data_IF_504726606167
#
_entry.id   IF_504726606167
#
_cell.length_a   1.000
_cell.length_b   1.000
_cell.length_c   1.000
_cell.angle_alpha   90.00
_cell.angle_beta   90.00
_cell.angle_gamma   90.00
#
_symmetry.space_group_name_H-M   'P 1'
#
loop_
_entity.id
_entity.type
_entity.pdbx_description
1 polymer ?
#
# COMPACT_ATOMS: atom_id res chain seq x y z
N UNK A 1 24.04 -4.88 4.42
CA UNK A 1 25.02 -3.41 4.87
C UNK A 1 25.41 -2.94 3.73
N UNK A 2 26.21 -2.88 2.48
CA UNK A 2 26.66 -2.02 1.24
C UNK A 2 25.23 -0.97 0.64
N UNK A 3 23.87 -2.08 0.82
CA UNK A 3 22.68 -1.19 0.22
C UNK A 3 22.25 -0.45 1.28
N UNK A 4 22.41 -0.63 2.87
CA UNK A 4 21.97 0.44 3.60
C UNK A 4 22.57 1.32 3.89
N UNK A 5 24.27 1.14 3.60
CA UNK A 5 25.14 2.36 3.37
C UNK A 5 25.10 3.15 2.28
N UNK A 6 25.05 3.10 0.65
CA UNK A 6 24.16 3.50 -0.15
C UNK A 6 22.94 4.12 0.01
N UNK A 7 21.53 3.47 0.27
CA UNK A 7 20.49 4.22 0.61
C UNK A 7 20.67 5.38 1.79
N UNK A 8 21.31 5.26 2.69
CA UNK A 8 21.71 6.45 3.73
C UNK A 8 21.98 7.41 3.21
N UNK A 9 23.28 7.35 2.27
CA UNK A 9 24.02 7.89 1.39
C UNK A 9 23.20 9.29 0.55
N UNK A 10 22.18 8.25 -0.01
CA UNK A 10 21.41 9.22 -0.74
C UNK A 10 20.38 9.64 0.22
N UNK A 11 19.54 9.21 1.61
CA UNK A 11 18.39 9.61 2.10
C UNK A 11 19.13 10.94 2.99
N UNK A 12 20.22 10.70 3.44
CA UNK A 12 21.31 11.82 3.82
C UNK A 12 21.06 13.57 3.13
N UNK A 13 21.16 13.36 1.91
CA UNK A 13 20.92 14.69 1.07
C UNK A 13 19.67 14.89 1.48
N UNK A 14 18.57 14.84 1.81
CA UNK A 14 17.18 14.97 2.62
C UNK A 14 17.23 15.46 3.74
N UNK A 15 17.56 16.66 3.80
CA UNK A 15 17.36 17.67 5.52
C UNK A 15 16.44 17.85 5.78
N UNK A 16 15.87 18.90 5.00
CA UNK A 16 14.23 19.45 4.89
C UNK A 16 13.50 19.51 4.04
N UNK A 17 12.29 20.53 4.24
CA UNK A 17 11.36 20.54 2.78
C UNK A 17 12.59 21.71 2.12
N UNK A 18 12.25 21.10 0.05
CA UNK A 18 12.69 22.33 -0.76
C UNK A 18 11.61 22.39 -1.91
N UNK A 19 12.21 23.44 -2.66
CA UNK A 19 11.36 24.05 -3.98
C UNK A 19 11.74 23.05 -4.91
N UNK A 20 11.13 23.15 -5.86
CA UNK A 20 11.52 22.42 -7.06
C UNK A 20 13.07 23.20 -7.82
N UNK A 21 13.50 21.85 -8.39
CA UNK A 21 14.87 22.68 -9.01
C UNK A 21 14.23 23.49 -10.31
N UNK A 22 14.96 24.66 -10.58
CA UNK A 22 14.10 24.88 -11.61
C UNK A 22 14.83 24.30 -13.14
N UNK A 23 15.93 23.54 -13.27
CA UNK A 23 16.54 22.84 -14.08
C UNK A 23 15.55 21.10 -14.42
N UNK A 24 15.23 21.33 -13.00
CA UNK A 24 14.04 19.72 -13.52
C UNK A 24 12.67 19.80 -13.60
N UNK A 25 12.27 21.18 -13.75
CA UNK A 25 10.93 21.51 -13.81
C UNK A 25 10.34 20.98 -15.09
N UNK A 26 11.02 21.59 -15.79
CA UNK A 26 10.42 21.34 -17.75
C UNK A 26 10.13 19.87 -17.50
N UNK A 27 10.94 19.24 -17.20
CA UNK A 27 11.49 17.32 -17.41
C UNK A 27 10.03 16.78 -16.88
N UNK A 28 9.99 17.38 -15.51
CA UNK A 28 9.04 16.86 -14.62
C UNK A 28 7.62 17.59 -15.43
N UNK A 29 7.49 18.02 -15.85
CA UNK A 29 5.92 18.82 -16.10
C UNK A 29 6.00 17.71 -17.72
N UNK A 30 6.66 17.50 -18.32
CA UNK A 30 6.90 16.31 -19.42
C UNK A 30 6.58 15.09 -18.99
N UNK A 31 7.25 14.88 -17.79
CA UNK A 31 7.21 13.41 -17.57
C UNK A 31 5.61 13.05 -17.38
N UNK A 32 5.21 14.47 -16.45
CA UNK A 32 3.34 14.67 -16.14
C UNK A 32 2.53 14.37 -17.06
N UNK A 33 2.88 14.94 -18.05
CA UNK A 33 1.94 14.74 -19.12
C UNK A 33 2.20 13.35 -19.96
N UNK A 34 3.37 12.93 -20.43
CA UNK A 34 3.44 11.69 -20.89
C UNK A 34 2.70 10.62 -20.12
N UNK A 35 2.96 10.41 -18.99
CA UNK A 35 2.49 9.35 -17.75
C UNK A 35 0.40 9.84 -17.58
N UNK A 36 0.48 10.80 -17.81
CA UNK A 36 -1.01 11.27 -18.14
C UNK A 36 -1.72 10.53 -19.44
N UNK A 37 -1.16 11.21 -20.52
CA UNK A 37 -1.72 9.95 -22.06
C UNK A 37 -1.29 8.83 -21.61
N UNK A 38 -0.47 8.03 -21.44
CA UNK A 38 0.09 6.60 -20.80
C UNK A 38 -1.04 5.98 -19.93
N UNK A 39 -1.65 6.70 -19.15
CA UNK A 39 -2.49 6.35 -17.94
C UNK A 39 -4.63 6.27 -18.35
N UNK A 40 -4.40 7.44 -19.46
CA UNK A 40 -5.66 7.90 -20.06
C UNK A 40 -6.00 9.21 -19.06
N UNK A 41 -5.54 9.62 -18.23
CA UNK A 41 -5.94 10.58 -17.73
C UNK A 41 -4.95 11.15 -16.59
N UNK A 42 -4.76 12.37 -15.88
CA UNK A 42 -3.95 12.96 -15.06
C UNK A 42 -3.74 12.46 -14.17
N UNK A 43 -3.02 12.36 -13.23
CA UNK A 43 -2.51 12.09 -11.66
C UNK A 43 -3.63 12.81 -10.74
N UNK A 44 -4.11 12.70 -9.91
CA UNK A 44 -4.89 13.31 -8.75
C UNK A 44 -3.72 14.52 -8.04
N UNK A 45 -2.70 14.40 -7.66
CA UNK A 45 -1.68 15.35 -7.36
C UNK A 45 -0.28 14.70 -8.64
N UNK A 46 0.02 16.15 -8.59
CA UNK A 46 1.08 16.26 -9.45
C UNK A 46 2.60 15.63 -8.77
N UNK A 47 1.98 14.22 -8.60
CA UNK A 47 3.12 13.56 -7.77
C UNK A 47 4.06 12.29 -8.59
N UNK A 48 4.85 12.51 -9.01
CA UNK A 48 5.80 11.46 -8.98
C UNK A 48 7.40 11.46 -8.47
N UNK A 49 7.70 10.62 -7.62
CA UNK A 49 9.13 10.09 -6.65
C UNK A 49 9.89 10.06 -7.20
N UNK A 50 11.33 10.76 -6.78
CA UNK A 50 12.42 10.06 -7.16
C UNK A 50 12.85 8.86 -6.96
N UNK A 51 12.01 8.49 -6.15
CA UNK A 51 12.55 6.83 -5.37
C UNK A 51 13.16 7.07 -4.03
N UNK A 52 13.56 8.70 -3.65
CA UNK A 52 14.22 8.67 -2.22
C UNK A 52 13.38 9.28 -1.30
N UNK A 53 13.54 9.19 -0.12
CA UNK A 53 12.82 9.32 0.93
C UNK A 53 13.66 9.04 2.49
N UNK A 54 12.99 9.91 3.20
CA UNK A 54 13.67 9.80 4.84
C UNK A 54 12.53 10.28 6.02
N UNK A 55 12.11 9.34 7.23
CA UNK A 55 11.46 9.69 7.91
C UNK A 55 9.54 10.21 6.67
N UNK A 56 9.13 11.50 7.15
CA UNK A 56 8.27 12.22 6.61
C UNK A 56 8.11 12.66 5.08
N UNK A 57 9.37 12.60 5.01
CA UNK A 57 10.20 13.53 3.45
C UNK A 57 10.03 12.62 2.60
N UNK A 58 9.73 13.70 1.35
CA UNK A 58 9.98 12.48 -0.22
C UNK A 58 10.02 13.26 -0.86
N UNK A 59 11.12 13.19 -2.18
CA UNK A 59 11.81 13.57 -2.89
C UNK A 59 11.01 13.50 -4.33
N UNK A 60 10.45 14.23 -5.00
CA UNK A 60 10.11 14.30 -6.41
C UNK A 60 10.97 14.40 -7.47
N UNK A 61 10.51 14.01 -8.47
CA UNK A 61 11.52 13.90 -9.72
C UNK A 61 11.84 14.97 -10.15
N UNK A 62 11.13 16.16 -9.80
CA UNK A 62 11.89 18.05 -9.91
C UNK A 62 12.75 18.57 -9.04
N UNK A 63 13.13 17.42 -8.23
CA UNK A 63 13.92 17.70 -6.71
C UNK A 63 13.40 18.72 -5.51
N UNK A 64 12.05 18.58 -5.81
CA UNK A 64 11.71 19.12 -4.35
C UNK A 64 11.46 18.54 -3.45
N UNK A 65 11.52 18.57 -2.05
CA UNK A 65 11.32 17.94 -1.00
C UNK A 65 10.10 18.12 -0.39
N UNK A 66 9.04 17.37 -0.01
CA UNK A 66 7.53 17.74 0.49
C UNK A 66 7.73 16.88 1.80
N UNK A 67 6.46 17.50 2.52
CA UNK A 67 5.87 16.25 3.73
C UNK A 67 4.94 15.26 2.80
N UNK A 68 5.39 13.81 3.50
CA UNK A 68 4.16 12.98 2.76
C UNK A 68 3.19 12.70 4.08
N UNK A 69 2.28 13.04 3.53
CA UNK A 69 0.82 13.29 4.42
C UNK A 69 -0.06 12.13 3.36
N UNK A 70 -0.02 11.53 2.83
CA UNK A 70 -0.60 10.68 2.37
C UNK A 70 0.09 9.21 3.08
N UNK A 71 1.23 9.24 3.01
CA UNK A 71 2.05 7.93 3.16
C UNK A 71 1.50 6.70 2.33
N UNK A 72 1.65 6.94 1.51
CA UNK A 72 1.44 5.64 0.76
C UNK A 72 -0.17 5.20 0.91
N UNK A 73 -1.09 5.84 1.58
CA UNK A 73 -2.25 5.01 2.27
C UNK A 73 -2.12 4.30 3.51
N UNK A 74 -1.11 4.65 4.33
CA UNK A 74 -0.79 3.57 5.53
C UNK A 74 0.58 2.66 5.25
N UNK A 75 1.24 2.68 3.37
CA UNK A 75 2.37 2.15 3.66
C UNK A 75 3.49 2.12 4.23
N UNK A 76 3.66 3.74 4.32
CA UNK A 76 4.84 4.11 4.83
C UNK A 76 4.73 4.50 6.84
N UNK A 77 4.45 3.34 6.89
CA UNK A 77 4.05 3.67 8.61
C UNK A 77 4.80 3.97 9.83
N UNK A 78 5.92 3.02 8.93
CA UNK A 78 7.35 3.71 9.82
C UNK A 78 8.05 4.96 9.07
N UNK A 79 7.73 5.47 8.56
CA UNK A 79 8.72 6.62 7.35
C UNK A 79 8.98 6.53 6.24
N UNK A 80 9.55 6.79 5.23
CA UNK A 80 10.48 6.34 4.22
C UNK A 80 11.53 6.02 4.91
N UNK A 81 12.11 4.97 4.02
CA UNK A 81 13.42 4.39 4.17
C UNK A 81 14.19 4.00 5.64
N UNK A 82 13.06 3.65 6.08
CA UNK A 82 12.96 3.28 7.15
C UNK A 82 14.40 1.65 7.62
N UNK A 83 15.65 1.73 7.81
CA UNK A 83 16.83 0.69 7.68
C UNK A 83 16.13 -0.70 8.22
N UNK A 84 15.23 -1.22 9.09
CA UNK A 84 14.69 -1.83 9.30
C UNK A 84 13.79 -2.77 8.18
N UNK A 85 12.33 -2.19 7.86
CA UNK A 85 11.65 -2.19 6.86
C UNK A 85 12.66 -2.76 5.56
N UNK A 86 13.84 -2.04 4.84
CA UNK A 86 14.42 -2.17 3.72
C UNK A 86 15.15 -3.46 4.37
N UNK A 87 15.66 -3.77 5.25
CA UNK A 87 16.74 -5.08 5.65
C UNK A 87 15.59 -6.05 5.54
N UNK A 88 14.66 -6.36 5.86
CA UNK A 88 13.61 -7.18 5.75
C UNK A 88 13.22 -7.30 4.19
N UNK A 89 12.82 -6.29 3.80
CA UNK A 89 12.47 -6.18 2.23
C UNK A 89 13.67 -6.88 0.93
N UNK A 90 14.94 -6.64 1.60
CA UNK A 90 16.45 -7.17 0.93
C UNK A 90 16.28 -8.82 1.41
N UNK A 91 16.08 -8.87 3.11
CA UNK A 91 16.43 -10.82 3.15
C UNK A 91 15.16 -11.23 2.24
N UNK A 92 14.07 -10.68 2.32
CA UNK A 92 12.83 -11.25 1.55
C UNK A 92 12.73 -11.34 -0.43
N UNK A 93 13.26 -10.52 -0.50
CA UNK A 93 13.71 -10.80 -1.82
C UNK A 93 15.26 -11.74 -2.09
N UNK A 94 15.81 -12.14 -0.83
CA UNK A 94 16.99 -12.78 -1.11
C UNK A 94 16.26 -14.73 -0.81
N UNK A 95 15.27 -14.47 -0.88
CA UNK A 95 14.85 -16.05 -0.05
C UNK A 95 13.64 -16.14 -0.98
N UNK A 96 13.36 -17.40 -1.16
CA UNK A 96 12.45 -17.77 -2.16
C UNK A 96 11.26 -18.32 -1.83
N UNK A 97 10.11 -16.69 -2.29
CA UNK A 97 8.91 -16.70 -1.74
C UNK A 97 7.69 -16.62 -2.75
N UNK A 98 7.82 -17.60 -3.38
CA UNK A 98 7.06 -18.42 -4.45
C UNK A 98 5.96 -18.98 -3.71
N UNK A 99 4.88 -18.02 -3.39
CA UNK A 99 3.45 -18.95 -2.51
C UNK A 99 2.41 -19.01 -3.40
N UNK A 100 2.10 -20.16 -3.38
CA UNK A 100 0.79 -20.25 -4.22
C UNK A 100 -0.70 -20.92 -3.06
N UNK A 101 -0.98 -20.06 -1.99
CA UNK A 101 -1.79 -19.69 -1.18
C UNK A 101 -1.73 -21.24 -0.39
N UNK A 102 -2.77 -21.93 -0.68
CA UNK A 102 -2.66 -23.20 0.17
C UNK A 102 -1.79 -24.64 -0.65
N UNK A 103 -0.74 -24.01 -1.60
CA UNK A 103 -0.35 -25.30 -2.36
C UNK A 103 1.30 -25.08 -1.51
N UNK A 104 2.06 -23.65 -1.37
CA UNK A 104 3.36 -23.71 -0.98
C UNK A 104 3.60 -22.88 0.07
N UNK A 105 4.04 -22.59 0.56
CA UNK A 105 4.60 -21.41 2.19
C UNK A 105 5.82 -21.38 2.63
N UNK A 106 6.44 -21.07 2.98
CA UNK A 106 7.70 -20.36 3.91
C UNK A 106 7.80 -20.64 5.14
N UNK A 107 8.73 -20.16 6.03
CA UNK A 107 8.98 -20.18 7.43
C UNK A 107 8.08 -18.86 8.28
N UNK A 108 8.58 -17.88 7.01
CA UNK A 108 8.13 -16.38 7.33
C UNK A 108 6.40 -16.31 7.77
N UNK A 109 5.66 -17.19 7.09
CA UNK A 109 4.06 -17.12 7.03
C UNK A 109 3.81 -17.75 8.21
N UNK A 110 3.88 -18.48 8.91
CA UNK A 110 3.21 -19.28 9.91
C UNK A 110 3.93 -18.34 11.56
N UNK A 111 5.14 -17.68 11.02
CA UNK A 111 6.07 -16.74 12.21
C UNK A 111 4.72 -15.32 12.11
N UNK A 112 4.19 -14.88 10.99
CA UNK A 112 3.58 -13.95 10.83
C UNK A 112 2.43 -14.12 10.97
N UNK A 113 1.40 -15.29 10.55
CA UNK A 113 0.31 -15.38 11.46
C UNK A 113 0.22 -15.49 13.06
N UNK A 114 1.35 -15.75 13.54
CA UNK A 114 1.17 -16.27 15.26
C UNK A 114 1.48 -14.78 16.03
N UNK A 115 2.15 -14.12 15.22
CA UNK A 115 2.24 -12.43 15.37
C UNK A 115 1.13 -11.51 15.82
N UNK A 116 0.56 -11.65 14.15
CA UNK A 116 -0.94 -11.43 14.08
C UNK A 116 -2.00 -11.62 15.19
N UNK A 117 -2.20 -12.89 14.90
CA UNK A 117 -2.95 -13.13 15.80
C UNK A 117 -3.31 -12.60 17.60
N UNK A 118 -1.83 -12.87 18.04
CA UNK A 118 -1.14 -12.58 19.20
C UNK A 118 -1.48 -11.25 19.46
N UNK A 119 -1.56 -10.11 18.61
CA UNK A 119 -1.76 -8.53 18.69
C UNK A 119 -3.84 -8.43 18.05
N UNK A 120 -3.64 -9.45 17.18
CA UNK A 120 -5.33 -9.05 17.71
C UNK A 120 -6.14 -9.81 18.69
N UNK A 121 -5.38 -10.85 19.54
CA UNK A 121 -6.35 -11.59 20.61
C UNK A 121 -6.39 -10.50 21.79
N UNK A 122 -5.49 -9.62 21.87
CA UNK A 122 -4.31 -8.36 23.10
C UNK A 122 -5.41 -8.20 23.85
N UNK A 123 -6.70 -7.89 23.45
CA UNK A 123 -8.05 -7.73 23.98
C UNK A 123 -9.23 -8.68 24.03
N UNK A 124 -8.95 -9.63 24.07
CA UNK A 124 -9.71 -10.87 24.02
C UNK A 124 -10.88 -11.45 22.78
N UNK A 125 -10.21 -10.80 21.71
CA UNK A 125 -11.02 -10.89 20.45
C UNK A 125 -11.75 -12.11 20.09
N UNK A 126 -10.67 -12.93 20.64
CA UNK A 126 -11.10 -14.20 19.54
C UNK A 126 -10.57 -15.21 18.88
N UNK A 127 -10.05 -14.81 17.79
CA UNK A 127 -9.91 -14.79 16.43
C UNK A 127 -8.56 -16.30 16.59
N UNK A 128 -9.12 -16.81 15.86
CA UNK A 128 -8.47 -18.21 16.08
C UNK A 128 -7.69 -18.73 14.84
N UNK A 129 -8.00 -17.70 14.28
CA UNK A 129 -7.29 -18.44 12.23
C UNK A 129 -6.94 -16.90 11.52
N UNK A 130 -6.04 -17.15 10.61
CA UNK A 130 -6.04 -15.79 9.95
C UNK A 130 -5.78 -15.89 8.35
N UNK A 131 -6.03 -15.42 7.28
CA UNK A 131 -6.08 -15.89 5.98
C UNK A 131 -5.56 -14.33 5.23
N UNK A 132 -4.97 -14.65 4.47
CA UNK A 132 -3.65 -13.83 3.89
C UNK A 132 -4.08 -13.66 2.44
N UNK A 133 -4.22 -11.95 2.33
CA UNK A 133 -4.56 -11.24 0.45
C UNK A 133 -3.71 -10.69 0.03
N UNK A 134 -3.45 -10.41 -1.18
CA UNK A 134 -2.47 -10.19 -2.19
C UNK A 134 -3.45 -8.14 -1.66
N UNK A 135 -4.35 -7.66 -1.40
CA UNK A 135 -4.66 -6.47 -0.55
C UNK A 135 -5.96 -6.60 0.07
N UNK A 136 -6.21 -5.52 0.30
CA UNK A 136 -7.38 -5.14 1.65
C UNK A 136 -8.99 -5.01 0.77
N UNK A 137 -8.93 -5.00 -0.46
CA UNK A 137 -10.01 -5.04 -1.05
C UNK A 137 -10.09 -6.60 -1.30
N UNK A 138 -9.05 -7.61 -1.75
CA UNK A 138 -8.92 -9.06 -1.87
C UNK A 138 -9.20 -9.51 -0.84
N UNK A 139 -9.01 -9.25 0.77
CA UNK A 139 -9.73 -9.40 1.82
C UNK A 139 -11.18 -9.24 2.11
N UNK A 140 -11.27 -7.98 1.75
CA UNK A 140 -12.81 -7.43 2.12
C UNK A 140 -14.24 -8.87 0.93
N UNK A 141 -13.46 -9.04 -0.57
CA UNK A 141 -13.96 -9.88 -1.37
C UNK A 141 -14.28 -11.45 -0.95
N UNK A 142 -13.48 -11.91 -0.18
CA UNK A 142 -13.18 -13.07 0.31
C UNK A 142 -13.92 -12.85 1.92
N UNK A 143 -13.83 -12.05 2.64
CA UNK A 143 -14.87 -11.85 3.96
C UNK A 143 -16.01 -11.95 3.57
N UNK A 144 -16.55 -11.46 2.12
CA UNK A 144 -18.09 -11.50 2.16
C UNK A 144 -18.46 -12.51 1.34
N UNK A 145 -17.58 -13.39 0.57
CA UNK A 145 -17.61 -14.80 0.12
C UNK A 145 -18.16 -15.94 0.79
N UNK A 146 -17.06 -15.26 2.21
CA UNK A 146 -17.24 -16.50 3.85
C UNK A 146 -18.83 -16.19 4.25
N UNK A 147 -18.67 -14.78 4.28
CA UNK A 147 -19.92 -14.74 5.29
C UNK A 147 -21.09 -14.52 4.42
N UNK A 148 -21.44 -14.64 3.05
CA UNK A 148 -22.40 -15.50 2.64
C UNK A 148 -22.75 -16.82 2.31
N UNK A 149 -21.53 -17.80 2.15
CA UNK A 149 -22.02 -18.77 2.34
C UNK A 149 -22.34 -19.56 4.08
N UNK A 150 -21.61 -18.97 4.66
CA UNK A 150 -21.66 -19.31 6.04
C UNK A 150 -23.37 -18.65 6.51
N UNK A 151 -24.28 -17.64 5.75
CA UNK A 151 -25.32 -17.02 6.21
C UNK A 151 -26.48 -17.65 4.55
N UNK A 152 -26.34 -18.64 4.27
CA UNK A 152 -27.05 -18.84 2.63
C UNK A 152 -28.45 -19.27 3.51
N UNK A 153 -29.60 -19.36 2.79
CA UNK A 153 -29.67 -17.75 1.71
C UNK A 153 -29.86 -16.45 1.46
N UNK A 154 -29.25 -15.92 2.35
CA UNK A 154 -29.26 -14.41 2.88
C UNK A 154 -28.10 -13.89 2.25
N UNK A 155 -28.38 -12.52 1.57
CA UNK A 155 -27.51 -11.61 0.04
C UNK A 155 -27.84 -10.39 0.44
N UNK A 156 -27.97 -9.57 1.73
CA UNK A 156 -28.04 -8.07 2.17
C UNK A 156 -26.97 -8.04 2.80
N UNK A 157 -26.00 -7.25 2.57
CA UNK A 157 -25.47 -6.28 3.23
C UNK A 157 -25.84 -4.77 3.91
N UNK A 158 -25.36 -4.39 5.15
CA UNK A 158 -25.42 -3.75 5.55
C UNK A 158 -24.37 -2.59 5.50
N UNK A 159 -23.90 -1.60 4.69
CA UNK A 159 -22.86 -0.34 4.52
C UNK A 159 -23.49 1.04 5.33
N UNK A 160 -22.31 1.73 5.44
CA UNK A 160 -22.31 3.14 6.55
C UNK A 160 -22.30 4.26 4.98
N UNK A 161 -22.62 5.03 5.49
CA UNK A 161 -21.96 6.37 4.62
C UNK A 161 -20.41 6.99 4.82
N UNK A 162 -20.44 7.22 3.63
CA UNK A 162 -18.86 7.31 3.52
C UNK A 162 -17.87 6.19 3.45
N UNK A 163 -18.30 4.73 3.98
CA UNK A 163 -18.08 3.69 3.69
C UNK A 163 -16.70 3.46 2.48
N UNK A 164 -15.47 2.74 2.57
CA UNK A 164 -14.75 2.83 1.29
C UNK A 164 -14.31 1.63 1.59
N UNK A 165 -14.63 0.28 1.11
CA UNK A 165 -14.32 -1.46 1.22
C UNK A 165 -13.81 -1.37 -0.43
N UNK A 166 -13.36 -0.93 -0.90
CA UNK A 166 -12.19 -1.56 -2.58
C UNK A 166 -13.79 -1.08 -3.93
N UNK A 167 -12.67 -1.02 -5.13
CA UNK A 167 -13.55 -0.85 -6.72
C UNK A 167 -13.49 -1.56 -7.21
N UNK A 168 -13.49 -3.33 -6.46
CA UNK A 168 -14.15 -4.65 -7.51
C UNK A 168 -15.40 -4.84 -7.98
N UNK A 169 -16.01 -5.13 -8.90
CA UNK A 169 -17.28 -5.40 -8.88
C UNK A 169 -18.09 -5.57 -7.62
N UNK A 170 -18.07 -6.72 -6.76
CA UNK A 170 -19.09 -7.16 -5.80
C UNK A 170 -18.45 -5.67 -4.23
N UNK A 171 -17.26 -5.28 -4.06
CA UNK A 171 -17.08 -4.61 -3.07
C UNK A 171 -17.25 -3.11 -3.25
N UNK A 172 -17.24 -2.85 -4.55
CA UNK A 172 -17.57 -1.19 -4.91
C UNK A 172 -19.71 -0.96 -4.80
N UNK A 173 -20.07 -2.01 -4.91
CA UNK A 173 -21.57 -2.04 -3.97
C UNK A 173 -21.77 -1.85 -3.15
N UNK A 174 -21.00 -1.85 -2.02
CA UNK A 174 -21.01 -1.29 -0.48
C UNK A 174 -20.07 -0.02 -0.48
N UNK A 175 -19.40 0.40 -1.27
CA UNK A 175 -18.76 1.30 -1.50
C UNK A 175 -19.07 2.63 -1.19
N UNK A 176 -19.33 3.84 -0.33
CA UNK A 176 -20.25 4.70 -0.73
C UNK A 176 -19.75 6.05 -1.35
N UNK A 177 -19.36 5.62 -2.92
CA UNK A 177 -18.87 6.26 -3.84
C UNK A 177 -19.83 5.82 -5.55
N UNK A 178 -20.81 6.92 -5.76
CA UNK A 178 -21.61 6.71 -6.70
C UNK A 178 -20.54 6.26 -8.17
N UNK A 179 -19.79 7.36 -8.24
CA UNK A 179 -18.64 6.94 -9.69
C UNK A 179 -18.39 5.23 -9.31
N UNK A 180 -17.91 5.13 -8.47
CA UNK A 180 -17.68 3.59 -8.44
C UNK A 180 -18.62 2.42 -8.90
N UNK A 181 -19.78 2.95 -8.76
CA UNK A 181 -20.94 2.25 -8.77
C UNK A 181 -21.77 2.29 -10.51
N UNK A 182 -21.04 3.83 -11.01
CA UNK A 182 -21.56 3.69 -12.45
C UNK A 182 -21.73 2.42 -13.80
N UNK A 183 -22.23 1.91 -14.05
CA UNK A 183 -22.51 1.39 -15.18
C UNK A 183 -22.52 -0.27 -14.60
N UNK A 184 -22.85 -0.41 -13.41
CA UNK A 184 -22.86 -1.70 -12.64
C UNK A 184 -24.21 -1.88 -12.52
#
# INVERSE_FOLDING_TARGET
KLVQEALSEHSNKIEGVRPADSDLKKEYEKLLENFSELRGGKLFYDYIGSGIGKGALVELCDGSVKYDFITGIGVHYFGHSHPGVVAAEIEGSATNTTMSGNLQQNVDSPKLFKILLEQANKYNAGFDHMFMTSSGVMAAENALKMAFQKRAPAHRVIAFEKCFMGRTIAVSQITDKAAYRKGL
#
